data_IF_516757011539
#
_entry.id   IF_516757011539
#
_cell.length_a   1.000
_cell.length_b   1.000
_cell.length_c   1.000
_cell.angle_alpha   90.00
_cell.angle_beta   90.00
_cell.angle_gamma   90.00
#
_symmetry.space_group_name_H-M   'P 1'
#
loop_
_entity.id
_entity.type
_entity.pdbx_description
1 polymer ?
#
# COMPACT_ATOMS: atom_id res chain seq x y z
N UNK A 1 7.33 -24.43 5.14
CA UNK A 1 8.34 -23.51 5.38
C UNK A 1 7.55 -22.30 6.39
N UNK A 2 8.74 -21.95 7.44
CA UNK A 2 8.21 -21.75 9.06
C UNK A 2 8.16 -19.93 8.92
N UNK A 3 7.49 -19.62 9.74
CA UNK A 3 7.32 -18.19 9.45
C UNK A 3 8.35 -17.90 10.77
N UNK A 4 9.30 -16.97 10.24
CA UNK A 4 10.06 -16.71 10.99
C UNK A 4 9.65 -15.31 11.97
N UNK A 5 9.44 -15.47 13.74
CA UNK A 5 8.93 -15.02 14.37
C UNK A 5 10.16 -13.47 15.31
N UNK A 6 10.65 -12.32 14.92
CA UNK A 6 10.82 -11.54 16.03
C UNK A 6 10.44 -10.79 16.61
N UNK A 7 10.67 -10.92 18.22
CA UNK A 7 9.80 -10.43 18.92
C UNK A 7 10.53 -10.09 20.68
N UNK A 8 10.44 -9.46 21.35
CA UNK A 8 11.20 -9.68 22.90
C UNK A 8 9.82 -10.00 23.82
N UNK A 9 10.26 -10.46 24.80
CA UNK A 9 9.59 -11.25 25.63
C UNK A 9 8.23 -10.14 26.40
N UNK A 10 8.88 -9.17 26.71
CA UNK A 10 7.81 -8.13 27.70
C UNK A 10 6.76 -7.35 26.45
N UNK A 11 7.47 -7.85 25.05
CA UNK A 11 6.23 -6.74 23.95
C UNK A 11 4.78 -6.90 24.13
N UNK A 12 4.35 -6.57 24.48
CA UNK A 12 2.31 -6.75 24.17
C UNK A 12 1.70 -7.33 22.95
N UNK A 13 2.47 -6.60 21.69
CA UNK A 13 2.20 -6.69 20.42
C UNK A 13 2.60 -8.06 20.22
N UNK A 14 4.11 -8.22 20.65
CA UNK A 14 4.82 -9.90 20.49
C UNK A 14 4.05 -10.83 20.65
N UNK A 15 3.29 -10.71 22.18
CA UNK A 15 2.64 -12.26 23.02
C UNK A 15 1.56 -11.75 22.36
N UNK A 16 0.79 -10.99 21.69
CA UNK A 16 -0.76 -11.23 21.06
C UNK A 16 -0.63 -12.10 19.83
N UNK A 17 0.68 -11.47 18.85
CA UNK A 17 0.78 -12.61 17.85
C UNK A 17 1.23 -14.20 18.43
N UNK A 18 1.63 -14.51 19.15
CA UNK A 18 2.26 -15.44 19.81
C UNK A 18 0.74 -16.68 20.13
N UNK A 19 -0.02 -15.68 20.83
CA UNK A 19 -1.37 -16.46 20.99
C UNK A 19 -2.23 -16.31 20.14
N UNK A 20 -2.30 -15.38 19.02
CA UNK A 20 -3.47 -15.73 17.87
C UNK A 20 -2.50 -17.05 17.46
N UNK A 21 -1.33 -16.92 16.77
CA UNK A 21 -0.32 -18.26 15.88
C UNK A 21 -0.77 -19.43 16.76
N UNK A 22 -0.92 -19.80 18.14
CA UNK A 22 -1.29 -21.18 18.99
C UNK A 22 -2.84 -21.06 18.93
N UNK A 23 -3.54 -20.27 18.82
CA UNK A 23 -4.77 -20.66 18.02
C UNK A 23 -5.40 -21.01 17.34
N UNK A 24 -4.38 -20.40 16.42
CA UNK A 24 -4.92 -20.93 15.25
C UNK A 24 -3.91 -22.62 14.42
N UNK A 25 -3.47 -23.11 15.32
CA UNK A 25 -2.53 -24.19 15.40
C UNK A 25 -1.30 -23.74 13.95
N UNK A 26 -0.98 -22.27 13.79
CA UNK A 26 0.15 -22.11 13.59
C UNK A 26 1.58 -22.04 13.88
N UNK A 27 2.89 -22.60 13.22
CA UNK A 27 3.88 -23.18 13.97
C UNK A 27 4.92 -21.50 13.28
N UNK A 28 5.28 -20.96 14.47
CA UNK A 28 6.21 -20.05 14.36
C UNK A 28 7.61 -20.58 14.74
N UNK A 29 8.78 -20.02 14.33
CA UNK A 29 10.29 -19.63 14.88
C UNK A 29 10.60 -18.66 15.81
N UNK A 30 10.33 -18.59 16.87
CA UNK A 30 10.02 -17.35 17.97
C UNK A 30 11.43 -16.81 17.72
N UNK A 31 11.97 -15.83 17.56
CA UNK A 31 13.68 -15.56 17.56
C UNK A 31 13.46 -14.03 18.90
N UNK A 32 14.00 -14.27 19.45
CA UNK A 32 14.23 -13.35 20.69
C UNK A 32 14.99 -12.24 20.45
N UNK A 33 14.84 -10.96 20.63
CA UNK A 33 15.22 -9.55 20.33
C UNK A 33 15.40 -8.88 21.81
N UNK A 34 16.53 -9.05 21.99
CA UNK A 34 17.02 -7.61 23.44
C UNK A 34 16.73 -6.32 22.90
N UNK A 35 15.77 -5.62 22.81
CA UNK A 35 15.74 -4.29 22.75
C UNK A 35 16.45 -3.51 23.49
N UNK A 36 16.79 -4.25 25.06
CA UNK A 36 17.51 -2.86 25.99
C UNK A 36 19.47 -3.33 25.10
N UNK A 37 19.62 -4.26 24.82
CA UNK A 37 21.07 -4.35 23.93
C UNK A 37 20.97 -3.48 22.66
N UNK A 38 19.94 -3.35 22.27
CA UNK A 38 20.05 -2.65 20.79
C UNK A 38 20.02 -4.05 19.56
N UNK A 39 19.65 -5.35 20.11
CA UNK A 39 19.75 -6.11 19.29
C UNK A 39 19.02 -6.08 17.71
N UNK A 40 17.88 -5.55 17.98
CA UNK A 40 17.26 -5.04 16.79
C UNK A 40 18.49 -3.76 16.14
N UNK A 41 19.35 -3.56 16.31
CA UNK A 41 20.10 -2.18 15.50
C UNK A 41 21.45 -3.19 14.98
N UNK A 42 21.40 -4.65 15.13
CA UNK A 42 22.66 -5.18 14.28
C UNK A 42 22.30 -5.06 12.92
N UNK A 43 23.18 -5.36 11.84
CA UNK A 43 23.40 -5.19 10.45
C UNK A 43 22.37 -6.14 9.65
N UNK A 44 21.84 -7.55 10.26
CA UNK A 44 20.95 -7.95 10.18
C UNK A 44 19.65 -7.89 9.76
N UNK A 45 19.52 -6.74 11.32
CA UNK A 45 17.76 -6.20 11.14
C UNK A 45 18.10 -4.65 10.47
N UNK A 46 19.15 -3.84 10.40
CA UNK A 46 19.49 -3.00 10.09
C UNK A 46 20.52 -2.87 8.93
N UNK A 47 19.76 -3.42 7.65
CA UNK A 47 20.22 -3.25 6.03
C UNK A 47 19.50 -2.11 5.86
N UNK A 48 20.66 -0.44 6.36
CA UNK A 48 20.17 0.67 5.93
C UNK A 48 19.10 1.10 7.05
N UNK A 49 19.16 1.86 7.62
CA UNK A 49 18.68 2.38 8.12
C UNK A 49 17.58 4.22 7.71
N UNK A 50 18.19 4.53 7.10
CA UNK A 50 17.84 5.44 6.18
C UNK A 50 16.63 4.95 5.13
N UNK A 51 17.47 3.76 4.64
CA UNK A 51 16.48 3.23 3.04
C UNK A 51 15.29 2.74 3.97
N UNK A 52 15.83 2.04 5.07
CA UNK A 52 14.44 1.51 5.81
C UNK A 52 13.03 2.36 6.41
N UNK A 53 13.64 3.47 6.78
CA UNK A 53 12.90 4.96 7.19
C UNK A 53 12.30 5.39 6.09
N UNK A 54 12.54 5.32 4.94
CA UNK A 54 11.85 6.06 3.52
C UNK A 54 11.32 4.59 3.35
N UNK A 55 10.56 3.59 3.28
CA UNK A 55 10.01 2.15 2.98
C UNK A 55 9.01 2.57 3.85
N UNK A 56 9.24 2.58 5.20
CA UNK A 56 8.31 3.07 6.09
C UNK A 56 7.50 4.19 6.26
N UNK A 57 8.17 5.28 5.51
CA UNK A 57 7.23 6.55 5.39
C UNK A 57 6.59 6.29 4.35
N UNK A 58 6.72 5.43 3.09
CA UNK A 58 6.26 5.05 1.68
C UNK A 58 4.23 4.62 2.45
N UNK A 59 5.00 3.49 3.45
CA UNK A 59 3.58 2.72 3.57
C UNK A 59 2.39 3.26 4.62
N UNK A 60 3.61 4.06 5.41
CA UNK A 60 2.57 5.17 6.37
C UNK A 60 2.01 5.82 5.49
N UNK A 61 2.54 6.71 4.86
CA UNK A 61 1.68 7.32 3.40
C UNK A 61 0.57 7.45 2.81
N UNK A 62 0.79 5.78 1.95
CA UNK A 62 -0.22 5.08 1.47
C UNK A 62 -1.62 4.92 2.66
N UNK A 63 -1.09 4.51 3.64
CA UNK A 63 -2.21 3.78 4.90
C UNK A 63 -2.85 5.44 5.43
N UNK A 64 -1.81 6.26 5.98
CA UNK A 64 -2.76 7.50 6.25
C UNK A 64 -3.20 8.77 5.21
N UNK A 65 -2.80 8.54 4.20
CA UNK A 65 -2.89 10.29 2.79
C UNK A 65 -3.51 9.36 1.54
N UNK A 66 -3.18 8.68 0.89
CA UNK A 66 -3.39 8.26 -0.09
C UNK A 66 -4.56 7.60 -0.49
N UNK A 67 -4.81 6.42 0.84
CA UNK A 67 -5.99 5.23 0.64
C UNK A 67 -7.37 6.56 1.21
N UNK A 68 -6.54 7.19 2.28
CA UNK A 68 -8.04 7.75 3.19
C UNK A 68 -8.69 8.92 1.92
N UNK A 69 -7.78 9.67 1.06
CA UNK A 69 -8.12 10.68 0.12
C UNK A 69 -9.22 9.95 -0.94
N UNK A 70 -8.65 9.14 -1.68
CA UNK A 70 -8.83 7.93 -2.16
C UNK A 70 -10.37 7.71 -1.94
N UNK A 71 -10.73 6.91 -0.46
CA UNK A 71 -11.50 6.50 0.16
C UNK A 71 -12.68 7.80 0.30
N UNK A 72 -12.24 8.91 0.65
CA UNK A 72 -13.17 9.78 0.91
C UNK A 72 -13.47 10.44 -0.06
N UNK A 73 -13.40 10.16 -1.04
CA UNK A 73 -14.16 10.80 -2.55
C UNK A 73 -14.88 9.31 -2.98
N UNK A 74 -14.20 8.19 -3.07
CA UNK A 74 -14.88 6.87 -3.94
C UNK A 74 -16.05 6.52 -3.14
N UNK A 75 -15.94 6.64 -1.58
CA UNK A 75 -16.91 5.69 -0.59
C UNK A 75 -18.09 6.37 -0.57
N UNK A 76 -18.27 7.26 -0.58
CA UNK A 76 -19.26 7.94 -0.36
C UNK A 76 -20.38 8.05 -1.57
N UNK A 77 -20.14 7.83 -2.79
CA UNK A 77 -20.40 7.73 -4.14
C UNK A 77 -20.66 5.98 -4.34
N UNK A 78 -20.09 5.09 -3.63
CA UNK A 78 -20.78 3.54 -3.50
C UNK A 78 -21.59 3.32 -3.09
N UNK A 79 -21.34 3.68 -1.46
CA UNK A 79 -21.90 2.94 -0.54
C UNK A 79 -23.76 4.08 0.09
N UNK A 80 -23.41 5.58 -0.05
CA UNK A 80 -24.14 6.54 0.55
C UNK A 80 -24.94 6.97 -1.01
N UNK A 81 -24.51 6.56 -2.45
CA UNK A 81 -25.55 7.94 -3.54
C UNK A 81 -24.76 8.81 -3.61
N UNK A 82 -23.98 9.13 -2.40
CA UNK A 82 -23.75 11.17 -2.65
C UNK A 82 -23.33 11.42 -4.04
N UNK A 83 -23.36 12.74 -4.21
CA UNK A 83 -22.74 13.06 -5.57
C UNK A 83 -21.58 13.14 -5.75
N UNK A 84 -20.88 13.71 -6.77
CA UNK A 84 -19.66 13.37 -6.87
C UNK A 84 -18.66 15.12 -6.13
N UNK A 85 -17.85 14.83 -5.26
CA UNK A 85 -16.99 16.04 -4.99
C UNK A 85 -15.91 16.57 -5.61
N UNK A 86 -16.00 17.63 -6.02
CA UNK A 86 -14.84 18.31 -7.10
C UNK A 86 -13.98 18.38 -5.88
N UNK A 87 -13.64 18.84 -4.59
CA UNK A 87 -13.00 19.00 -3.78
C UNK A 87 -11.95 18.15 -3.34
N UNK A 88 -12.60 17.31 -3.13
CA UNK A 88 -12.32 15.99 -2.61
C UNK A 88 -11.46 15.30 -3.83
N UNK A 89 -11.84 15.43 -5.02
CA UNK A 89 -11.24 14.65 -6.51
C UNK A 89 -9.41 15.44 -6.44
N UNK A 90 -9.87 17.07 -6.30
CA UNK A 90 -8.75 17.50 -5.94
C UNK A 90 -7.59 17.21 -5.31
N UNK A 91 -7.56 16.68 -4.17
CA UNK A 91 -6.84 16.06 -3.00
C UNK A 91 -6.82 15.11 -3.41
N UNK A 92 -7.33 14.18 -4.24
CA UNK A 92 -6.65 13.14 -4.89
C UNK A 92 -5.40 13.09 -5.91
N UNK A 93 -5.81 14.59 -6.68
CA UNK A 93 -5.31 15.22 -7.72
C UNK A 93 -3.49 15.52 -7.02
N UNK A 94 -4.04 16.26 -5.94
CA UNK A 94 -2.56 16.64 -4.78
C UNK A 94 -2.19 15.61 -4.30
N UNK A 95 -1.80 14.41 -3.89
CA UNK A 95 -1.50 13.76 -3.71
C UNK A 95 -0.95 12.73 -4.29
N UNK A 96 -1.58 13.02 -5.60
CA UNK A 96 -0.47 12.03 -6.47
C UNK A 96 0.40 12.69 -7.36
N UNK A 97 0.49 14.16 -7.00
CA UNK A 97 1.37 15.26 -7.36
C UNK A 97 2.74 14.89 -5.91
N UNK A 98 2.32 14.01 -4.66
CA UNK A 98 3.48 14.00 -4.56
C UNK A 98 4.01 12.29 -4.55
N UNK A 99 3.58 11.67 -4.96
CA UNK A 99 3.82 9.77 -5.84
C UNK A 99 4.64 10.01 -6.87
N UNK A 100 4.19 11.07 -8.15
CA UNK A 100 4.96 11.66 -9.00
C UNK A 100 6.57 12.37 -8.38
N UNK A 101 6.68 12.89 -7.84
CA UNK A 101 7.71 13.61 -6.67
C UNK A 101 8.74 11.98 -6.19
N UNK A 102 7.98 11.10 -5.41
CA UNK A 102 8.49 10.62 -4.96
C UNK A 102 9.30 9.11 -5.75
N UNK A 103 8.80 9.08 -6.91
CA UNK A 103 9.46 8.53 -8.40
C UNK A 103 10.38 8.60 -8.78
N UNK A 104 10.75 9.74 -8.54
CA UNK A 104 11.94 10.60 -8.99
C UNK A 104 13.44 9.67 -9.15
N UNK A 105 13.61 8.47 -8.45
CA UNK A 105 14.18 6.99 -8.47
C UNK A 105 14.09 5.97 -9.21
N UNK A 106 12.78 6.06 -9.82
CA UNK A 106 12.16 4.91 -9.73
C UNK A 106 11.33 3.81 -9.38
N UNK A 107 11.84 3.76 -8.15
CA UNK A 107 10.63 3.02 -7.17
C UNK A 107 9.74 4.41 -6.14
N UNK A 108 8.89 3.63 -5.44
CA UNK A 108 8.23 4.69 -4.61
C UNK A 108 9.67 4.94 -3.48
N UNK A 109 10.47 4.41 -3.39
CA UNK A 109 10.97 4.16 -1.80
C UNK A 109 12.73 4.31 -2.18
N UNK A 110 12.62 4.87 -3.56
CA UNK A 110 14.25 4.83 -3.52
C UNK A 110 14.58 4.46 -5.29
N UNK A 111 15.59 3.69 -5.34
CA UNK A 111 16.14 2.96 -6.76
C UNK A 111 16.11 1.34 -7.05
N UNK A 112 15.48 0.70 -6.08
CA UNK A 112 15.15 -0.43 -5.74
C UNK A 112 13.77 -0.62 -5.39
N UNK A 113 13.04 -1.86 -5.57
CA UNK A 113 11.96 -2.72 -5.40
C UNK A 113 11.55 -2.70 -3.69
N UNK A 114 10.86 -2.40 -3.41
CA UNK A 114 10.62 -2.56 -1.93
C UNK A 114 8.99 -3.55 -1.89
N UNK A 115 8.94 -3.50 -0.50
CA UNK A 115 7.68 -3.83 0.28
C UNK A 115 6.29 -2.54 -0.01
N UNK A 116 7.05 -1.43 0.46
CA UNK A 116 6.21 -0.16 -0.63
C UNK A 116 5.98 0.04 -2.04
N UNK A 117 6.75 -0.42 -2.77
CA UNK A 117 6.00 -0.82 -4.28
C UNK A 117 4.70 -1.71 -4.32
N UNK A 118 4.99 -2.65 -3.62
CA UNK A 118 3.69 -3.55 -3.59
C UNK A 118 2.32 -2.53 -3.09
N UNK A 119 2.48 -1.92 -1.97
CA UNK A 119 1.20 -1.17 -1.40
C UNK A 119 1.24 -0.12 -2.24
N UNK A 120 1.87 0.54 -2.43
CA UNK A 120 2.00 1.56 -3.86
C UNK A 120 0.60 1.32 -5.20
N UNK A 121 1.13 0.61 -5.63
CA UNK A 121 0.94 -0.23 -7.03
C UNK A 121 -0.19 -0.93 -7.07
N UNK A 122 -0.38 -1.72 -6.15
CA UNK A 122 -2.08 -2.42 -5.44
C UNK A 122 -3.09 -0.81 -5.31
N UNK A 123 -2.69 0.16 -4.70
CA UNK A 123 -3.55 1.33 -4.70
C UNK A 123 -3.90 2.18 -5.82
N UNK A 124 -2.70 2.47 -6.59
CA UNK A 124 -2.41 3.01 -7.61
C UNK A 124 -3.69 2.24 -8.96
N UNK A 125 -2.85 0.86 -8.94
CA UNK A 125 -3.89 0.10 -9.91
C UNK A 125 -5.54 0.06 -9.99
N UNK A 126 -5.63 0.01 -8.47
CA UNK A 126 -7.16 0.45 -7.84
C UNK A 126 -7.98 1.61 -8.44
N UNK A 127 -7.17 2.94 -8.47
CA UNK A 127 -7.32 4.46 -8.80
C UNK A 127 -7.25 4.67 -10.04
N UNK A 128 -6.61 3.53 -11.08
CA UNK A 128 -6.16 3.47 -12.20
C UNK A 128 -7.42 2.81 -12.68
N UNK A 129 -8.29 1.36 -12.49
CA UNK A 129 -9.17 0.86 -12.75
C UNK A 129 -10.97 1.49 -12.35
N UNK A 130 -10.66 2.61 -11.62
CA UNK A 130 -11.98 3.29 -11.46
C UNK A 130 -11.96 4.23 -12.31
N UNK A 131 -11.12 4.92 -13.04
CA UNK A 131 -11.11 6.22 -13.82
C UNK A 131 -11.53 7.51 -13.54
N UNK A 132 -11.06 7.98 -12.38
CA UNK A 132 -11.39 9.28 -11.42
C UNK A 132 -10.72 9.95 -12.20
N UNK A 133 -8.65 9.62 -12.36
CA UNK A 133 -7.74 9.82 -12.98
C UNK A 133 -7.59 9.95 -14.36
N UNK A 134 -6.80 10.93 -14.93
CA UNK A 134 -5.99 10.70 -16.55
C UNK A 134 -4.47 10.30 -15.81
N UNK A 135 -4.23 8.96 -16.04
CA UNK A 135 -2.65 8.75 -15.70
C UNK A 135 -1.75 8.96 -16.35
N UNK A 136 -2.54 9.67 -17.73
CA UNK A 136 -1.61 10.09 -18.87
C UNK A 136 -0.82 11.62 -18.38
N UNK A 137 -1.69 12.46 -17.39
CA UNK A 137 -1.09 13.04 -16.93
C UNK A 137 -0.02 13.09 -15.73
N UNK A 138 0.19 12.23 -15.50
CA UNK A 138 1.07 11.42 -14.46
C UNK A 138 2.12 10.30 -14.80
N UNK A 139 2.90 10.98 -15.61
CA UNK A 139 4.28 10.34 -16.49
C UNK A 139 4.78 9.16 -15.80
N UNK A 140 5.32 9.77 -14.56
CA UNK A 140 6.25 8.19 -13.91
C UNK A 140 5.23 7.76 -13.42
N UNK A 141 4.26 8.35 -12.33
CA UNK A 141 2.82 7.00 -11.92
C UNK A 141 2.44 6.25 -13.26
N UNK A 142 2.30 6.31 -14.40
CA UNK A 142 2.32 5.30 -15.71
C UNK A 142 3.63 4.42 -15.75
N UNK A 143 4.70 5.45 -15.97
CA UNK A 143 6.05 4.40 -16.53
C UNK A 143 6.14 3.26 -15.14
N UNK A 144 6.08 3.68 -13.93
CA UNK A 144 6.25 3.08 -12.52
C UNK A 144 5.23 1.93 -12.73
N UNK A 145 3.53 2.46 -12.68
CA UNK A 145 3.17 0.99 -12.63
C UNK A 145 3.40 0.07 -13.73
N UNK A 146 3.62 0.21 -15.22
CA UNK A 146 3.91 -0.57 -16.27
C UNK A 146 4.95 -1.36 -15.66
N UNK A 147 6.15 -0.61 -15.12
CA UNK A 147 7.14 -1.18 -14.61
C UNK A 147 7.24 -2.33 -13.90
N UNK A 148 6.13 -1.88 -12.23
CA UNK A 148 5.64 -3.15 -11.99
C UNK A 148 4.43 -4.34 -11.68
N UNK A 149 3.68 -4.25 -13.49
CA UNK A 149 3.21 -5.05 -13.84
C UNK A 149 4.17 -6.30 -14.52
N UNK A 150 5.62 -5.98 -14.98
CA UNK A 150 6.54 -6.13 -15.53
C UNK A 150 7.44 -7.17 -14.67
N UNK A 151 7.29 -6.94 -13.46
CA UNK A 151 8.28 -7.30 -12.55
C UNK A 151 7.95 -7.15 -11.34
N UNK A 152 6.35 -7.86 -11.17
CA UNK A 152 5.50 -8.27 -9.97
C UNK A 152 4.95 -9.60 -10.11
N UNK A 153 5.57 -10.97 -9.82
CA UNK A 153 4.80 -12.23 -10.05
C UNK A 153 3.82 -12.48 -9.66
N UNK A 154 2.77 -12.64 -10.33
CA UNK A 154 1.37 -12.78 -10.07
C UNK A 154 0.41 -11.66 -10.14
N UNK A 155 0.95 -10.70 -11.00
CA UNK A 155 -0.01 -9.42 -11.39
C UNK A 155 -1.04 -9.23 -11.53
N UNK A 156 -1.54 -9.91 -12.82
CA UNK A 156 -3.07 -10.34 -13.45
C UNK A 156 -3.98 -10.90 -12.14
N UNK A 157 -3.59 -12.02 -11.45
CA UNK A 157 -4.13 -12.98 -10.84
C UNK A 157 -4.30 -12.53 -9.67
N UNK A 158 -3.67 -11.72 -8.50
CA UNK A 158 -3.31 -10.92 -7.11
C UNK A 158 -3.45 -9.96 -7.23
N UNK A 159 -3.43 -8.97 -8.50
CA UNK A 159 -3.98 -7.58 -8.16
C UNK A 159 -4.91 -6.69 -9.17
N UNK A 160 -4.16 -7.04 -10.39
CA UNK A 160 -4.95 -6.64 -11.50
C UNK A 160 -6.52 -6.79 -11.31
N UNK A 161 -7.05 -8.41 -11.18
CA UNK A 161 -8.00 -8.80 -11.09
C UNK A 161 -8.95 -8.46 -9.98
N UNK A 162 -8.40 -8.07 -9.03
CA UNK A 162 -8.94 -7.29 -7.86
C UNK A 162 -9.76 -5.31 -8.28
N UNK A 163 -8.30 -5.00 -8.43
CA UNK A 163 -8.03 -3.37 -8.70
C UNK A 163 -9.49 -3.76 -10.25
N UNK A 164 -9.90 -4.55 -10.75
CA UNK A 164 -11.04 -4.16 -12.41
C UNK A 164 -12.26 -4.59 -11.31
N UNK A 165 -12.38 -5.21 -10.91
CA UNK A 165 -13.41 -5.51 -9.27
C UNK A 165 -13.98 -4.40 -8.92
N UNK A 166 -12.90 -3.49 -8.48
CA UNK A 166 -13.60 -2.30 -7.46
C UNK A 166 -13.89 -1.10 -8.96
N UNK A 167 -12.98 -1.22 -9.88
CA UNK A 167 -13.35 0.08 -10.83
C UNK A 167 -14.84 -0.44 -11.30
N UNK A 168 -14.90 -1.62 -11.59
CA UNK A 168 -16.41 -1.90 -12.16
C UNK A 168 -17.40 -1.51 -10.81
N UNK A 169 -17.12 -1.80 -9.50
CA UNK A 169 -18.45 -1.64 -8.81
C UNK A 169 -18.12 0.12 -8.45
N UNK A 170 -17.42 0.61 -8.56
CA UNK A 170 -17.37 2.44 -8.42
C UNK A 170 -18.09 2.87 -10.11
N UNK A 171 -17.69 2.59 -11.10
CA UNK A 171 -18.54 2.63 -12.49
C UNK A 171 -20.03 2.46 -12.15
N UNK A 172 -20.17 1.09 -11.72
CA UNK A 172 -21.56 0.93 -11.80
C UNK A 172 -22.34 1.69 -10.51
N UNK A 173 -21.63 2.58 -9.37
CA UNK A 173 -22.40 2.76 -8.81
C UNK A 173 -22.59 4.39 -9.51
N UNK A 174 -21.60 4.80 -10.35
CA UNK A 174 -21.66 6.00 -10.91
C UNK A 174 -22.96 5.93 -12.29
N UNK A 175 -22.85 5.10 -12.75
CA UNK A 175 -24.30 4.79 -13.70
C UNK A 175 -25.69 5.21 -13.12
N UNK A 176 -25.36 4.29 -11.68
CA UNK A 176 -26.77 4.11 -10.59
C UNK A 176 -26.95 5.99 -10.57
N UNK A 177 -26.01 6.60 -10.08
CA UNK A 177 -26.39 7.99 -9.78
C UNK A 177 -26.78 8.98 -10.74
N UNK A 178 -26.49 8.74 -11.84
CA UNK A 178 -27.21 9.42 -13.20
C UNK A 178 -28.39 8.48 -13.88
N UNK A 179 -29.31 7.68 -13.18
CA UNK A 179 -30.12 7.16 -13.36
C UNK A 179 -31.43 7.44 -12.60
#
# INVERSE_FOLDING_TARGET
MGIDFYTSPASAPGRMNLLLAKHLDVTMDVKHVDLMKQEQMKPEFIADPQKRALVDMRLLFDISTLYPKFGEYVYPTMFQKAPLDPEKLKKVEEVFGYVELFLKDGFIAGSNLTIADFSMASILSTIEATGILDFSKFGKIAEYLEKCRGLMKGWDELNQAGADVFGQWYKAALADLKS
#
